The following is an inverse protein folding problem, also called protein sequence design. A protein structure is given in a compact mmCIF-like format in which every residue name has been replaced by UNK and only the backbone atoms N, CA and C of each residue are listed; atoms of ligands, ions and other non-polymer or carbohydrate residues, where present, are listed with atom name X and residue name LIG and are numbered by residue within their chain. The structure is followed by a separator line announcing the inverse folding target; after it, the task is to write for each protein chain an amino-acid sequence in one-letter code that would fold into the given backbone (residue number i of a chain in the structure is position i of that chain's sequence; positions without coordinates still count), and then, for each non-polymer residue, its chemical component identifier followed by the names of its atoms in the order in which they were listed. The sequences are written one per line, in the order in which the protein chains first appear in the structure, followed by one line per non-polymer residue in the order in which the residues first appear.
data_IF_152053394779
#
_entry.id   IF_152053394779
#
_cell.length_a   1.000
_cell.length_b   1.000
_cell.length_c   1.000
_cell.angle_alpha   90.00
_cell.angle_beta   90.00
_cell.angle_gamma   90.00
#
_symmetry.space_group_name_H-M   'P 1'
#
loop_
_entity.id
_entity.type
_entity.pdbx_description
1 polymer ?
#
# COMPACT_ATOMS: atom_id res chain seq x y z
N UNK A 1 6.15 34.30 17.05
CA UNK A 1 5.66 33.41 16.41
C UNK A 1 4.38 32.80 16.88
N UNK A 2 3.72 32.32 15.93
CA UNK A 2 2.15 31.88 16.39
C UNK A 2 1.84 30.78 17.09
N UNK A 3 2.89 29.83 17.26
CA UNK A 3 3.30 28.43 17.84
C UNK A 3 4.72 28.62 18.47
N UNK A 4 5.00 27.79 19.68
CA UNK A 4 6.07 27.46 20.08
C UNK A 4 7.09 26.04 19.50
N UNK A 5 6.27 25.53 18.68
CA UNK A 5 6.70 24.04 18.29
C UNK A 5 8.10 24.18 17.78
N UNK A 6 9.09 23.35 17.84
CA UNK A 6 10.49 23.17 17.21
C UNK A 6 10.45 22.49 15.89
N UNK A 7 9.52 21.55 15.69
CA UNK A 7 9.56 20.68 14.39
C UNK A 7 7.70 20.42 13.95
N UNK A 8 7.59 19.97 13.16
CA UNK A 8 6.84 19.75 12.09
C UNK A 8 5.93 18.88 13.02
N UNK A 9 6.43 17.74 13.22
CA UNK A 9 5.56 16.80 14.16
C UNK A 9 4.81 17.19 15.60
N UNK A 10 5.51 17.76 16.27
CA UNK A 10 4.86 18.23 17.29
C UNK A 10 4.23 19.41 17.30
N UNK A 11 4.55 20.57 16.18
CA UNK A 11 3.44 21.43 15.81
C UNK A 11 2.00 20.76 15.26
N UNK A 12 2.15 20.14 15.06
CA UNK A 12 0.55 19.41 13.97
C UNK A 12 0.02 18.13 15.29
N UNK A 13 0.74 17.60 16.02
CA UNK A 13 0.10 17.10 17.26
C UNK A 13 -0.39 18.17 18.62
N UNK A 14 0.38 19.15 18.48
CA UNK A 14 -0.20 20.61 19.50
C UNK A 14 -1.61 21.38 19.06
N UNK A 15 -1.06 21.91 17.44
CA UNK A 15 -3.01 22.09 16.71
C UNK A 15 -4.07 21.09 16.71
N UNK A 16 -3.71 19.79 16.87
CA UNK A 16 -4.45 18.61 17.19
C UNK A 16 -5.16 18.53 18.15
N UNK A 17 -4.26 18.88 19.51
CA UNK A 17 -5.21 18.36 20.78
C UNK A 17 -5.62 19.34 20.85
N UNK A 18 -4.89 21.37 20.66
CA UNK A 18 -5.89 22.32 20.67
C UNK A 18 -7.20 22.41 19.68
N UNK A 19 -7.04 21.44 19.31
CA UNK A 19 -8.66 21.32 18.55
C UNK A 19 -9.64 20.77 18.84
N UNK A 20 -9.30 19.81 19.75
CA UNK A 20 -9.80 18.39 20.29
C UNK A 20 -10.28 18.97 21.69
N UNK A 21 -9.66 19.76 22.46
CA UNK A 21 -9.95 20.96 23.56
C UNK A 21 -10.49 21.92 23.64
N UNK A 22 -11.02 22.63 22.17
CA UNK A 22 -12.48 23.48 22.06
C UNK A 22 -13.35 22.81 22.59
N UNK A 23 -13.90 23.64 22.96
CA UNK A 23 -15.23 23.59 24.16
C UNK A 23 -16.69 23.76 22.95
N UNK A 24 -16.19 22.91 22.13
CA UNK A 24 -17.15 22.53 20.59
C UNK A 24 -17.44 21.37 20.96
N UNK A 25 -18.88 20.90 20.57
CA UNK A 25 -19.92 19.98 20.27
C UNK A 25 -18.98 19.01 19.40
N UNK A 26 -18.14 17.40 19.67
CA UNK A 26 -17.53 16.50 19.04
C UNK A 26 -17.88 14.96 19.42
N UNK A 27 -17.90 14.45 18.61
CA UNK A 27 -17.59 13.17 19.00
C UNK A 27 -16.94 12.83 19.96
N UNK A 28 -17.89 11.90 20.78
CA UNK A 28 -17.06 11.77 22.33
C UNK A 28 -15.97 10.56 22.30
N UNK A 29 -15.55 10.06 21.12
CA UNK A 29 -14.25 8.86 20.92
C UNK A 29 -13.01 9.58 21.22
N UNK A 30 -13.00 10.79 20.29
CA UNK A 30 -11.74 12.02 20.92
C UNK A 30 -11.51 12.27 21.66
N UNK A 31 -12.38 12.39 23.17
CA UNK A 31 -12.01 12.92 24.34
C UNK A 31 -11.76 11.48 25.01
N UNK A 32 -12.27 10.59 25.17
CA UNK A 32 -12.12 9.02 25.40
C UNK A 32 -10.83 8.41 24.99
N UNK A 33 -10.40 8.51 23.87
CA UNK A 33 -9.09 7.96 23.48
C UNK A 33 -7.88 8.89 23.59
N UNK A 34 -8.21 10.30 23.02
CA UNK A 34 -7.64 11.45 23.21
C UNK A 34 -7.60 12.30 24.65
N UNK A 35 -7.19 11.42 25.52
CA UNK A 35 -7.67 12.25 26.94
C UNK A 35 -6.73 12.97 27.23
N UNK A 36 -5.17 12.73 26.71
CA UNK A 36 -4.35 13.58 27.43
C UNK A 36 -3.52 13.90 25.89
N UNK A 37 -2.80 15.01 25.64
CA UNK A 37 -1.58 15.73 25.30
C UNK A 37 -0.30 14.44 24.57
N UNK A 38 -0.11 13.36 25.83
CA UNK A 38 1.47 12.68 25.43
C UNK A 38 0.25 11.92 24.98
N UNK A 39 -1.03 11.21 25.23
CA UNK A 39 -1.38 10.25 24.39
C UNK A 39 -1.36 10.33 22.89
N UNK A 40 -2.13 11.54 22.91
CA UNK A 40 -1.85 12.10 21.33
C UNK A 40 -0.54 11.35 20.71
N UNK A 41 0.44 12.42 21.07
CA UNK A 41 1.88 12.32 20.87
C UNK A 41 2.36 11.06 20.56
N UNK A 42 2.01 9.85 21.55
CA UNK A 42 2.40 8.22 21.69
C UNK A 42 1.61 7.88 20.41
N UNK A 43 0.51 8.10 20.28
CA UNK A 43 -0.59 7.49 19.15
C UNK A 43 0.35 8.10 17.91
N UNK A 44 0.73 10.00 17.61
CA UNK A 44 1.14 9.90 16.10
C UNK A 44 2.13 9.53 16.00
N UNK A 45 2.99 9.21 17.03
CA UNK A 45 4.52 8.32 17.02
C UNK A 45 4.44 7.24 16.14
N UNK A 46 3.75 6.38 16.84
CA UNK A 46 3.56 5.10 16.15
C UNK A 46 3.09 4.80 14.85
N UNK A 47 2.35 6.42 14.15
CA UNK A 47 1.83 6.40 13.00
C UNK A 47 3.14 6.56 12.15
N UNK A 48 4.13 6.79 12.44
CA UNK A 48 5.03 6.80 11.15
C UNK A 48 4.48 8.14 10.44
N UNK A 49 4.24 9.57 10.44
CA UNK A 49 3.90 10.86 9.96
C UNK A 49 4.56 11.23 9.66
N UNK A 50 4.59 11.37 7.87
CA UNK A 50 5.13 12.23 6.96
C UNK A 50 4.64 13.81 6.39
N UNK A 51 4.75 14.76 6.41
CA UNK A 51 4.46 16.30 6.17
C UNK A 51 5.19 16.29 5.03
N UNK A 52 4.17 17.81 4.32
CA UNK A 52 4.07 18.13 3.00
C UNK A 52 5.71 19.23 3.42
N UNK A 53 6.72 19.00 2.46
CA UNK A 53 7.25 20.16 2.51
C UNK A 53 7.31 21.61 2.55
N UNK A 54 7.92 22.27 3.45
CA UNK A 54 7.35 23.89 3.53
C UNK A 54 5.97 23.98 4.27
N UNK A 55 5.73 22.96 4.79
CA UNK A 55 4.31 23.39 5.57
C UNK A 55 4.61 23.81 7.03
N UNK A 56 5.63 23.69 7.42
CA UNK A 56 5.92 24.05 8.99
C UNK A 56 6.13 25.68 8.87
N UNK A 57 6.86 25.85 7.84
CA UNK A 57 7.05 27.28 7.21
C UNK A 57 5.64 28.00 7.17
N UNK A 58 5.03 27.38 6.49
CA UNK A 58 3.67 28.12 5.61
C UNK A 58 3.07 28.28 7.24
N UNK A 59 2.61 27.50 8.31
CA UNK A 59 1.96 27.87 9.40
C UNK A 59 2.81 28.69 10.09
N UNK A 60 3.76 28.50 10.01
CA UNK A 60 4.42 29.65 11.10
C UNK A 60 5.10 31.22 10.35
N UNK A 61 4.32 31.44 9.29
CA UNK A 61 4.43 32.42 8.10
C UNK A 61 3.55 33.69 8.94
N UNK A 62 4.25 34.88 8.64
CA UNK A 62 2.77 36.19 9.17
C UNK A 62 1.64 36.33 8.76
N UNK A 63 1.97 35.71 7.23
CA UNK A 63 0.52 35.64 6.59
C UNK A 63 0.29 34.47 6.14
N UNK A 64 -1.35 34.06 5.83
CA UNK A 64 -1.56 32.94 5.32
C UNK A 64 -0.90 32.40 3.63
N UNK A 65 -0.69 31.47 3.81
CA UNK A 65 -0.11 30.58 2.33
C UNK A 65 -1.55 31.01 1.68
N UNK A 66 -1.08 30.92 0.43
CA UNK A 66 -0.96 31.76 -1.01
C UNK A 66 -1.62 30.34 -1.43
N UNK A 67 -2.58 29.86 -2.42
CA UNK A 67 -2.83 29.21 -3.44
C UNK A 67 -1.81 28.56 -4.19
N UNK A 68 -0.59 29.54 -4.57
CA UNK A 68 0.58 28.97 -4.99
C UNK A 68 1.18 27.42 -4.25
N UNK A 69 1.20 27.37 -2.66
CA UNK A 69 1.72 27.04 -1.64
C UNK A 69 0.73 25.75 -2.24
N UNK A 70 -0.62 25.20 -1.54
CA UNK A 70 -1.00 24.13 -2.12
C UNK A 70 -0.93 23.79 -3.62
N UNK A 71 -0.95 24.14 -5.08
CA UNK A 71 -0.54 23.87 -6.22
C UNK A 71 1.12 23.02 -6.05
N UNK A 72 1.64 23.55 -4.74
CA UNK A 72 3.19 23.05 -5.35
C UNK A 72 3.16 21.52 -4.20
N UNK A 73 1.75 20.60 -3.48
CA UNK A 73 2.35 20.06 -2.72
C UNK A 73 2.37 18.54 -3.10
N UNK A 74 2.76 17.31 -2.63
CA UNK A 74 2.90 16.50 -3.28
C UNK A 74 1.46 15.86 -3.77
N UNK A 75 1.43 14.80 -4.41
CA UNK A 75 0.35 14.19 -5.42
C UNK A 75 0.44 12.66 -5.12
N UNK A 76 1.52 12.11 -4.54
CA UNK A 76 1.87 10.90 -5.12
C UNK A 76 1.20 9.87 -3.51
N UNK A 77 0.25 9.23 -4.40
CA UNK A 77 -0.72 8.63 -3.52
C UNK A 77 -0.58 7.19 -3.29
N UNK A 78 0.35 6.63 -3.16
CA UNK A 78 0.50 5.32 -3.10
C UNK A 78 0.76 4.38 -1.91
N UNK A 79 -0.53 4.00 -1.55
CA UNK A 79 -0.37 2.90 -0.21
C UNK A 79 -0.38 3.55 1.18
N UNK A 80 -1.04 5.22 0.74
CA UNK A 80 -1.02 5.75 2.36
C UNK A 80 -2.09 6.34 2.78
N UNK A 81 -2.38 6.59 4.23
CA UNK A 81 -3.58 7.69 4.62
C UNK A 81 -3.54 8.32 4.37
N UNK A 82 -3.82 9.79 4.80
CA UNK A 82 -3.22 10.99 4.35
C UNK A 82 -4.76 12.20 4.60
N UNK A 83 -4.23 13.23 5.38
CA UNK A 83 -5.12 14.58 4.97
C UNK A 83 -4.72 15.46 3.89
N UNK A 84 -5.73 15.51 3.34
CA UNK A 84 -5.04 16.39 1.88
C UNK A 84 -6.08 17.49 1.31
N UNK A 85 -5.57 18.32 0.65
CA UNK A 85 -6.11 19.60 0.09
C UNK A 85 -6.64 19.32 -1.19
N UNK A 86 -7.95 19.91 -2.20
CA UNK A 86 -8.04 19.79 -3.38
C UNK A 86 -7.96 21.20 -3.91
N UNK A 87 -7.67 21.69 -4.70
CA UNK A 87 -7.94 23.04 -5.07
C UNK A 87 -8.65 23.21 -6.33
N UNK A 88 -9.66 23.95 -6.04
CA UNK A 88 -10.35 24.60 -7.47
C UNK A 88 -10.15 26.03 -7.93
N UNK A 89 -10.33 25.47 -9.26
CA UNK A 89 -10.60 27.12 -10.14
C UNK A 89 -11.63 26.90 -11.00
N UNK A 90 -11.85 28.19 -11.40
CA UNK A 90 -13.08 28.61 -12.68
C UNK A 90 -12.73 29.53 -12.97
N UNK A 91 -12.49 29.93 -14.06
CA UNK A 91 -12.18 31.25 -14.77
C UNK A 91 -12.77 32.17 -14.54
N UNK A 92 -12.02 34.08 -13.90
CA UNK A 92 -12.33 34.88 -13.34
C UNK A 92 -13.13 34.68 -11.85
N UNK A 93 -13.00 33.58 -11.37
CA UNK A 93 -13.68 33.46 -9.90
C UNK A 93 -12.47 33.49 -9.13
N UNK A 94 -12.58 33.53 -7.50
CA UNK A 94 -11.50 33.00 -6.51
C UNK A 94 -11.74 32.38 -6.63
N UNK A 95 -9.85 31.29 -6.36
CA UNK A 95 -9.97 29.84 -5.71
C UNK A 95 -10.27 28.82 -4.67
N UNK A 96 -11.14 27.87 -5.07
CA UNK A 96 -11.58 28.18 -3.67
C UNK A 96 -10.58 26.43 -3.30
N UNK A 97 -10.73 26.26 -1.79
CA UNK A 97 -10.01 24.88 -1.58
C UNK A 97 -10.97 23.81 -0.63
N UNK A 98 -10.63 22.37 -0.41
CA UNK A 98 -10.97 21.63 0.62
C UNK A 98 -10.53 20.86 1.28
N UNK A 99 -10.17 20.69 2.35
CA UNK A 99 -9.35 20.08 3.31
C UNK A 99 -10.35 18.83 3.46
N UNK A 100 -9.62 17.31 3.13
CA UNK A 100 -10.09 16.23 3.79
C UNK A 100 -9.32 15.06 4.36
N UNK A 101 -9.78 13.92 4.28
CA UNK A 101 -8.64 12.93 4.87
C UNK A 101 -9.36 11.82 4.33
N UNK A 102 -8.33 10.43 3.99
CA UNK A 102 -8.30 9.68 2.96
C UNK A 102 -7.86 8.15 4.08
N UNK A 103 -8.88 7.74 4.50
CA UNK A 103 -8.37 7.08 5.64
C UNK A 103 -8.80 5.37 5.13
N UNK A 104 -9.43 5.28 4.06
CA UNK A 104 -10.75 3.76 3.99
C UNK A 104 -9.84 2.89 3.59
N UNK A 105 -9.39 2.01 4.33
CA UNK A 105 -8.76 0.30 4.45
C UNK A 105 -8.25 -0.12 2.87
N UNK A 106 -9.27 -0.06 2.32
CA UNK A 106 -9.29 -0.96 0.75
C UNK A 106 -8.50 0.53 -0.47
N UNK A 107 -9.10 1.11 -0.04
CA UNK A 107 -9.32 2.13 -1.20
C UNK A 107 -7.73 3.07 -1.23
N UNK A 108 -7.76 3.70 0.41
CA UNK A 108 -6.58 4.80 1.17
C UNK A 108 -6.93 6.24 0.14
N UNK A 109 -6.23 7.06 0.44
CA UNK A 109 -6.49 8.25 -0.33
C UNK A 109 -7.25 8.36 -1.99
N UNK A 110 -6.45 7.70 -2.76
CA UNK A 110 -6.28 7.11 -3.94
C UNK A 110 -7.33 7.06 -4.13
N UNK A 111 -8.71 6.09 -3.62
CA UNK A 111 -10.03 6.18 -3.81
C UNK A 111 -10.53 7.18 -3.77
N UNK A 112 -10.42 8.02 -2.59
CA UNK A 112 -11.17 9.07 -2.23
C UNK A 112 -10.76 9.86 -3.28
N UNK A 113 -10.14 10.29 -4.02
CA UNK A 113 -9.55 11.14 -4.88
C UNK A 113 -10.05 10.96 -6.25
N UNK A 114 -10.30 9.40 -6.69
CA UNK A 114 -10.82 8.78 -7.76
C UNK A 114 -12.52 8.65 -7.95
N UNK A 115 -12.96 9.20 -6.34
CA UNK A 115 -14.20 9.77 -6.17
C UNK A 115 -14.92 10.69 -6.94
N UNK A 116 -14.26 11.78 -6.38
CA UNK A 116 -14.26 13.13 -6.95
C UNK A 116 -14.08 13.49 -8.62
N UNK A 117 -12.71 12.26 -8.75
CA UNK A 117 -12.55 12.37 -10.60
C UNK A 117 -13.74 11.87 -11.04
N UNK A 118 -14.38 10.56 -10.42
CA UNK A 118 -15.79 10.10 -11.37
C UNK A 118 -17.13 10.99 -10.89
N UNK A 119 -16.76 12.00 -9.78
CA UNK A 119 -18.34 12.66 -9.17
C UNK A 119 -19.09 11.65 -8.39
N UNK A 120 -18.71 10.69 -7.68
CA UNK A 120 -19.18 9.92 -7.10
C UNK A 120 -20.48 10.18 -5.84
N UNK A 121 -21.36 10.41 -6.42
CA UNK A 121 -22.38 11.03 -5.23
C UNK A 121 -22.11 10.61 -3.70
N UNK A 122 -21.86 9.34 -3.43
CA UNK A 122 -21.38 8.52 -2.14
C UNK A 122 -20.43 8.98 -1.15
N UNK A 123 -19.49 9.40 -2.26
CA UNK A 123 -18.52 10.09 -1.21
C UNK A 123 -18.20 11.83 -1.18
N UNK A 124 -19.24 12.56 -2.04
CA UNK A 124 -19.10 14.11 -2.28
C UNK A 124 -19.49 14.84 -1.31
N UNK A 125 -18.48 15.57 -0.36
CA UNK A 125 -19.23 16.61 0.68
C UNK A 125 -19.90 17.58 -0.19
N UNK A 126 -20.95 18.04 0.62
CA UNK A 126 -22.14 19.18 -0.37
C UNK A 126 -21.50 20.24 -1.05
N UNK A 127 -20.35 20.62 -0.61
CA UNK A 127 -19.87 22.27 -0.92
C UNK A 127 -18.68 21.69 -2.06
N UNK A 128 -18.08 20.69 -2.46
CA UNK A 128 -17.52 19.99 -3.43
C UNK A 128 -18.41 19.41 -4.32
N UNK A 129 -19.69 19.27 -4.45
CA UNK A 129 -20.36 19.02 -5.31
C UNK A 129 -20.67 20.47 -5.83
N UNK A 130 -21.49 21.11 -4.87
CA UNK A 130 -21.84 22.49 -5.10
C UNK A 130 -20.98 23.28 -6.25
N UNK A 131 -19.39 23.16 -5.85
CA UNK A 131 -18.62 23.65 -6.51
C UNK A 131 -18.34 23.27 -7.97
N UNK A 132 -18.37 21.78 -8.11
CA UNK A 132 -18.55 21.22 -9.65
C UNK A 132 -20.30 21.71 -10.58
N UNK A 133 -21.08 22.00 -9.80
CA UNK A 133 -21.97 22.26 -10.09
C UNK A 133 -22.15 23.65 -10.76
N UNK A 134 -20.69 24.38 -9.73
CA UNK A 134 -20.99 25.80 -10.20
C UNK A 134 -19.95 26.09 -10.95
N UNK A 135 -19.49 25.49 -11.86
CA UNK A 135 -18.29 25.32 -12.93
C UNK A 135 -16.97 25.14 -12.57
N UNK A 136 -16.38 24.69 -11.10
CA UNK A 136 -15.06 24.80 -10.94
C UNK A 136 -14.66 23.13 -11.38
N UNK A 137 -13.39 23.15 -11.22
CA UNK A 137 -12.54 22.11 -12.03
C UNK A 137 -11.49 22.28 -10.80
N UNK A 138 -10.93 20.55 -10.48
CA UNK A 138 -10.07 20.43 -9.52
C UNK A 138 -8.78 20.43 -10.30
N UNK A 139 -7.94 21.37 -10.41
CA UNK A 139 -6.53 21.69 -10.99
C UNK A 139 -5.44 21.04 -10.36
N UNK A 140 -5.78 20.93 -8.91
CA UNK A 140 -4.40 20.30 -7.84
C UNK A 140 -4.69 19.16 -6.78
N UNK A 141 -4.44 17.99 -6.35
CA UNK A 141 -4.46 17.46 -5.10
C UNK A 141 -3.37 17.41 -4.28
N UNK A 142 -3.22 17.62 -2.96
CA UNK A 142 -2.14 17.93 -2.50
C UNK A 142 -2.24 17.21 -1.36
N UNK A 143 -1.03 16.30 -0.97
CA UNK A 143 -0.78 15.97 0.63
C UNK A 143 -0.08 16.91 1.85
N UNK A 144 -1.13 16.98 3.10
CA UNK A 144 -0.84 17.85 4.12
C UNK A 144 0.49 17.08 4.78
N UNK A 145 -0.53 15.52 5.40
CA UNK A 145 0.03 14.75 6.02
C UNK A 145 -0.04 13.52 5.74
N UNK A 146 0.41 12.49 6.02
CA UNK A 146 0.34 11.47 5.54
C UNK A 146 1.18 10.41 6.19
N UNK A 147 0.47 9.09 6.42
CA UNK A 147 1.11 7.94 6.72
C UNK A 147 1.19 6.40 5.88
N UNK A 148 2.31 5.93 6.23
CA UNK A 148 2.05 4.53 5.87
C UNK A 148 0.74 3.50 6.36
N UNK A 149 0.08 2.50 5.43
CA UNK A 149 -1.18 1.98 5.95
C UNK A 149 -1.10 1.41 7.54
N UNK A 150 -1.93 1.86 8.09
CA UNK A 150 -2.01 0.75 9.49
C UNK A 150 -1.93 -0.60 9.85
N UNK A 151 -1.74 -0.81 10.33
CA UNK A 151 -2.01 -2.54 10.97
C UNK A 151 -3.69 -2.56 11.36
N UNK A 152 -4.22 -4.22 10.78
CA UNK A 152 -4.90 -3.82 11.44
C UNK A 152 -5.84 -3.06 12.27
N UNK A 153 -4.93 -3.71 13.68
CA UNK A 153 -5.22 -3.37 15.43
C UNK A 153 -5.39 -1.80 15.73
N UNK A 154 -4.05 -1.35 14.10
CA UNK A 154 -4.26 0.38 14.66
C UNK A 154 -5.37 1.30 13.76
N UNK A 155 -6.25 0.36 12.45
CA UNK A 155 -6.60 1.16 11.62
C UNK A 155 -7.79 1.95 12.64
N UNK A 156 -8.67 2.06 13.46
CA UNK A 156 -9.27 2.49 14.38
C UNK A 156 -9.17 3.97 14.91
N UNK A 157 -7.78 3.72 16.11
CA UNK A 157 -6.86 4.87 16.59
C UNK A 157 -6.36 5.76 15.45
N UNK A 158 -6.08 5.22 14.15
CA UNK A 158 -5.09 5.92 13.73
C UNK A 158 -6.38 6.93 12.78
N UNK A 159 -7.48 6.23 12.14
CA UNK A 159 -8.74 6.81 11.48
C UNK A 159 -9.10 7.82 12.57
N UNK A 160 -9.30 7.97 13.93
CA UNK A 160 -9.40 9.02 14.69
C UNK A 160 -8.72 9.78 14.46
N UNK A 161 -6.91 9.37 14.98
CA UNK A 161 -5.87 10.59 14.72
C UNK A 161 -6.51 11.51 13.36
N UNK A 162 -6.39 10.66 12.40
CA UNK A 162 -6.81 11.87 10.60
C UNK A 162 -7.34 12.67 10.73
N UNK A 163 -8.85 12.24 11.35
CA UNK A 163 -9.99 12.91 11.40
C UNK A 163 -9.68 14.40 12.64
N UNK A 164 -9.15 14.20 13.09
CA UNK A 164 -8.63 15.53 13.90
C UNK A 164 -7.78 15.45 13.90
N UNK A 165 -6.60 15.67 12.84
CA UNK A 165 -5.73 16.49 12.23
C UNK A 165 -6.47 16.76 10.68
N UNK A 166 -7.55 16.75 10.06
CA UNK A 166 -8.30 16.98 8.98
C UNK A 166 -9.34 18.60 10.09
N UNK A 167 -9.64 18.05 11.04
CA UNK A 167 -9.93 19.40 11.63
C UNK A 167 -9.42 20.58 11.93
N UNK A 168 -8.52 20.05 12.37
CA UNK A 168 -7.04 21.06 12.39
C UNK A 168 -6.58 21.96 11.54
N UNK A 169 -6.30 20.93 10.52
CA UNK A 169 -5.73 21.63 8.83
C UNK A 169 -6.73 22.29 8.44
N UNK A 170 -7.91 22.16 8.40
CA UNK A 170 -9.29 23.06 8.03
C UNK A 170 -9.60 24.06 8.38
N UNK A 171 -8.67 24.33 10.01
CA UNK A 171 -9.19 25.33 10.76
C UNK A 171 -8.16 26.26 10.42
N UNK A 172 -6.73 25.52 10.61
CA UNK A 172 -5.54 26.43 10.41
C UNK A 172 -5.44 27.18 9.12
N UNK A 173 -5.66 26.63 8.03
CA UNK A 173 -5.98 27.20 6.41
C UNK A 173 -7.26 27.36 6.34
N UNK A 174 -8.46 27.66 7.79
CA UNK A 174 -9.20 28.33 7.30
C UNK A 174 -9.62 27.37 5.93
N UNK A 175 -10.22 26.67 5.58
CA UNK A 175 -10.58 25.81 4.82
C UNK A 175 -12.47 25.36 4.85
N UNK A 176 -13.04 26.46 5.84
CA UNK A 176 -14.66 26.74 6.07
C UNK A 176 -15.56 27.31 5.02
N UNK A 177 -16.26 26.94 4.53
CA UNK A 177 -17.40 27.11 3.57
C UNK A 177 -17.60 28.79 3.77
N UNK A 178 -17.60 29.07 5.08
CA UNK A 178 -18.10 30.76 5.74
C UNK A 178 -17.08 31.21 5.77
N UNK A 179 -16.94 32.73 5.78
CA UNK A 179 -15.55 33.42 6.85
C UNK A 179 -16.31 34.37 7.77
N UNK A 180 -17.23 34.63 7.84
CA UNK A 180 -17.96 35.42 9.30
C UNK A 180 -18.20 34.53 10.04
N UNK A 181 -18.97 33.20 9.85
CA UNK A 181 -19.42 31.93 10.61
C UNK A 181 -17.63 31.40 11.66
N UNK A 182 -17.92 31.50 12.71
CA UNK A 182 -16.52 31.44 13.82
C UNK A 182 -16.31 29.68 14.09
N UNK A 183 -18.00 29.02 13.85
CA UNK A 183 -17.85 27.11 13.84
C UNK A 183 -17.33 26.73 15.56
N UNK A 184 -17.01 28.12 16.40
CA UNK A 184 -16.27 27.99 17.28
C UNK A 184 -14.83 27.53 17.69
N UNK A 185 -14.49 27.66 16.56
CA UNK A 185 -12.92 27.02 16.28
C UNK A 185 -12.12 28.50 15.53
N UNK A 186 -12.68 29.55 15.81
CA UNK A 186 -12.00 31.17 15.08
C UNK A 186 -10.60 30.74 15.61
N UNK A 187 -10.46 30.76 16.64
CA UNK A 187 -9.10 30.88 17.64
C UNK A 187 -8.05 29.89 17.04
N UNK A 188 -8.35 28.92 16.36
CA UNK A 188 -7.64 27.73 15.48
C UNK A 188 -6.69 28.06 14.38
N UNK A 189 -7.32 29.06 13.67
CA UNK A 189 -6.67 29.78 12.98
C UNK A 189 -6.06 31.19 13.05
N UNK A 190 -4.27 31.42 12.84
CA UNK A 190 -3.61 32.12 13.39
C UNK A 190 -3.36 33.71 12.59
N UNK A 191 -4.32 33.69 11.20
CA UNK A 191 -4.19 34.88 10.59
C UNK A 191 -5.98 35.34 10.12
N UNK A 192 -6.11 36.60 10.02
CA UNK A 192 -7.23 37.40 9.83
C UNK A 192 -8.19 36.65 8.60
N UNK A 193 -9.58 36.10 9.27
CA UNK A 193 -9.76 35.17 7.75
C UNK A 193 -10.04 36.18 6.53
N UNK A 194 -10.20 37.11 6.43
CA UNK A 194 -10.29 38.23 5.24
C UNK A 194 -8.84 37.80 4.78
N UNK A 195 -7.43 37.57 5.31
CA UNK A 195 -6.56 37.67 4.43
C UNK A 195 -6.35 36.68 3.57
N UNK A 196 -7.32 35.62 3.38
CA UNK A 196 -6.85 34.57 2.47
C UNK A 196 -6.97 35.02 0.97
N UNK A 197 -6.96 34.43 0.54
CA UNK A 197 -6.68 34.62 -1.39
C UNK A 197 -7.32 33.25 -1.68
N UNK A 198 -8.21 32.82 -0.85
CA UNK A 198 -9.23 31.72 -1.37
C UNK A 198 -10.30 31.63 -0.55
N UNK A 199 -11.19 30.99 -1.04
CA UNK A 199 -12.58 30.40 0.11
C UNK A 199 -12.22 28.78 0.12
N UNK A 200 -12.71 28.12 1.51
CA UNK A 200 -13.36 27.18 1.84
C UNK A 200 -14.58 26.67 0.98
N UNK A 201 -14.20 25.19 1.36
CA UNK A 201 -15.26 24.03 1.23
C UNK A 201 -15.96 23.72 2.31
N UNK A 202 -15.07 23.76 3.48
CA UNK A 202 -15.82 22.62 4.71
C UNK A 202 -16.93 23.17 4.75
N UNK A 203 -17.90 22.35 5.37
CA UNK A 203 -19.58 22.82 6.18
C UNK A 203 -18.93 22.49 7.43
N UNK A 204 -18.16 21.98 8.09
CA UNK A 204 -18.56 21.79 9.68
C UNK A 204 -17.12 21.35 9.87
N UNK A 205 -16.79 21.35 11.44
CA UNK A 205 -15.99 20.68 11.53
C UNK A 205 -15.50 19.04 11.70
N UNK A 206 -15.05 18.64 11.36
CA UNK A 206 -14.52 17.06 10.99
C UNK A 206 -14.88 16.25 12.40
N UNK A 207 -14.40 16.55 13.84
CA UNK A 207 -14.57 16.54 15.30
C UNK A 207 -15.98 16.10 14.82
N UNK A 208 -17.28 16.49 14.21
CA UNK A 208 -18.20 16.12 14.67
C UNK A 208 -18.96 15.11 13.57
N UNK A 209 -18.34 14.47 12.84
CA UNK A 209 -18.40 13.02 12.24
C UNK A 209 -18.10 11.80 13.09
N UNK A 210 -19.23 10.97 12.86
CA UNK A 210 -18.87 9.89 13.88
C UNK A 210 -17.81 8.56 12.78
N UNK A 211 -17.19 8.30 14.00
CA UNK A 211 -15.82 7.31 13.38
C UNK A 211 -16.28 6.21 13.13
N UNK A 212 -16.67 5.32 11.86
CA UNK A 212 -16.17 4.03 12.42
C UNK A 212 -15.40 3.15 12.88
N UNK A 213 -15.15 2.30 13.50
CA UNK A 213 -13.38 1.48 13.95
C UNK A 213 -13.47 0.26 14.75
N UNK A 214 -14.94 0.07 15.27
CA UNK A 214 -15.18 -1.21 16.16
C UNK A 214 -14.19 -1.10 17.31
N UNK A 215 -13.96 0.30 17.99
CA UNK A 215 -13.08 0.53 18.97
C UNK A 215 -13.20 -0.03 20.12
N UNK A 216 -14.08 -1.05 20.05
CA UNK A 216 -14.72 -2.05 21.44
C UNK A 216 -13.73 -3.39 21.54
N UNK A 217 -13.46 -3.43 19.92
CA UNK A 217 -12.67 -4.94 19.68
C UNK A 217 -10.78 -4.71 20.34
N UNK A 218 -11.01 -6.33 20.48
CA UNK A 218 -9.44 -5.94 21.02
C UNK A 218 -8.67 -6.36 19.35
N UNK A 219 -7.07 -5.94 19.28
CA UNK A 219 -5.93 -6.01 18.56
C UNK A 219 -6.73 -7.19 17.50
N UNK A 220 -6.55 -8.92 18.84
CA UNK A 220 -6.41 -9.69 17.83
C UNK A 220 -8.02 -10.31 17.06
N UNK A 221 -9.14 -9.40 17.55
CA UNK A 221 -10.22 -9.52 17.13
C UNK A 221 -10.45 -8.84 15.90
N UNK A 222 -9.60 -7.46 15.57
CA UNK A 222 -9.59 -6.42 14.66
C UNK A 222 -8.83 -7.39 13.65
N UNK A 223 -7.60 -7.98 13.64
CA UNK A 223 -6.91 -8.56 13.01
C UNK A 223 -7.51 -9.82 12.43
N UNK A 224 -8.03 -10.18 12.89
CA UNK A 224 -9.26 -11.34 12.59
C UNK A 224 -10.18 -10.87 11.72
N UNK A 225 -10.23 -9.73 11.97
CA UNK A 225 -11.94 -9.31 10.97
C UNK A 225 -11.00 -9.19 9.94
N UNK A 226 -10.23 -8.32 9.62
CA UNK A 226 -9.25 -7.96 8.97
C UNK A 226 -8.73 -9.21 7.72
N UNK A 227 -8.21 -10.12 8.48
CA UNK A 227 -8.17 -11.07 8.05
C UNK A 227 -9.56 -12.09 6.80
N UNK A 228 -10.56 -12.04 7.98
CA UNK A 228 -11.73 -12.25 6.78
C UNK A 228 -12.21 -11.16 5.81
N UNK A 229 -11.39 -10.21 6.21
CA UNK A 229 -12.64 -9.32 4.79
C UNK A 229 -11.35 -9.19 3.77
N UNK A 230 -10.36 -8.90 3.71
CA UNK A 230 -9.38 -9.65 2.41
C UNK A 230 -10.04 -11.00 2.09
N UNK A 231 -10.14 -12.12 2.76
CA UNK A 231 -10.41 -13.34 2.05
C UNK A 231 -12.10 -13.11 1.28
N UNK A 232 -13.15 -12.44 1.88
CA UNK A 232 -14.37 -12.09 0.98
C UNK A 232 -14.16 -11.59 0.18
N UNK A 233 -13.07 -10.55 0.33
CA UNK A 233 -12.57 -9.39 -0.78
C UNK A 233 -11.81 -10.69 -2.37
N UNK A 234 -10.82 -11.50 -1.70
CA UNK A 234 -10.33 -12.24 -2.84
C UNK A 234 -11.38 -13.15 -2.75
N UNK A 235 -12.08 -13.61 -2.46
CA UNK A 235 -13.44 -14.41 -3.10
C UNK A 235 -14.19 -13.31 -3.83
N UNK A 236 -14.94 -12.96 -3.94
CA UNK A 236 -15.87 -11.82 -4.49
C UNK A 236 -15.15 -11.40 -5.91
N UNK A 237 -13.61 -11.15 -5.39
CA UNK A 237 -12.72 -10.78 -6.81
C UNK A 237 -12.93 -11.60 -7.80
N UNK A 238 -12.43 -13.05 -7.21
CA UNK A 238 -12.67 -14.24 -8.37
C UNK A 238 -13.87 -14.83 -8.55
N UNK A 239 -15.09 -14.82 -7.96
CA UNK A 239 -16.18 -14.58 -8.55
C UNK A 239 -16.52 -13.62 -9.36
N UNK A 240 -16.04 -12.55 -9.25
CA UNK A 240 -16.41 -11.45 -10.15
C UNK A 240 -15.97 -11.57 -11.67
N UNK A 241 -13.91 -12.18 -11.54
CA UNK A 241 -13.56 -12.30 -12.81
C UNK A 241 -14.03 -13.28 -13.57
N UNK A 242 -14.50 -14.54 -12.89
CA UNK A 242 -15.25 -15.98 -13.28
C UNK A 242 -16.68 -15.25 -13.89
N UNK A 243 -17.66 -14.73 -13.71
CA UNK A 243 -18.83 -13.80 -14.20
C UNK A 243 -18.51 -13.22 -15.37
N UNK A 244 -17.47 -12.30 -15.22
CA UNK A 244 -17.43 -11.27 -16.40
C UNK A 244 -16.54 -12.44 -17.71
N UNK A 245 -15.74 -13.84 -16.95
CA UNK A 245 -15.22 -14.55 -18.49
C UNK A 245 -16.46 -15.01 -18.85
N UNK A 246 -16.92 -15.93 -17.99
CA UNK A 246 -18.63 -16.58 -18.53
C UNK A 246 -19.39 -15.91 -19.56
N UNK A 247 -19.55 -14.64 -19.10
CA UNK A 247 -20.47 -13.33 -20.14
C UNK A 247 -19.71 -12.91 -21.54
N UNK A 248 -18.55 -13.07 -21.11
CA UNK A 248 -17.56 -12.32 -22.21
C UNK A 248 -16.05 -12.22 -22.26
N UNK A 249 -15.70 -13.66 -23.01
CA UNK A 249 -14.60 -14.34 -22.57
C UNK A 249 -13.92 -13.39 -23.54
N UNK A 250 -13.81 -13.14 -24.57
CA UNK A 250 -12.77 -12.43 -26.01
C UNK A 250 -12.91 -11.37 -25.48
N UNK A 251 -13.91 -10.04 -24.89
CA UNK A 251 -13.44 -8.70 -24.51
C UNK A 251 -12.28 -9.06 -23.67
N UNK A 252 -12.63 -10.03 -22.49
CA UNK A 252 -11.87 -9.98 -21.53
C UNK A 252 -10.69 -10.61 -21.55
N UNK A 253 -10.65 -11.78 -22.35
CA UNK A 253 -8.85 -12.05 -23.29
C UNK A 253 -8.14 -11.06 -23.56
N UNK A 254 -8.89 -10.09 -24.69
CA UNK A 254 -8.04 -9.25 -25.70
C UNK A 254 -7.84 -8.34 -24.30
N UNK A 255 -8.28 -7.89 -23.49
CA UNK A 255 -7.49 -6.91 -22.31
C UNK A 255 -7.27 -7.66 -21.49
N UNK A 256 -6.70 -8.57 -20.78
CA UNK A 256 -5.55 -9.59 -20.53
C UNK A 256 -4.30 -9.39 -21.52
N UNK A 257 -4.64 -9.48 -22.66
CA UNK A 257 -3.16 -9.68 -23.34
C UNK A 257 -2.71 -8.47 -23.89
N UNK A 258 -3.83 -7.40 -24.08
CA UNK A 258 -3.24 -5.75 -23.53
C UNK A 258 -2.36 -5.74 -22.35
N UNK A 259 -3.05 -5.74 -21.37
CA UNK A 259 -2.51 -5.56 -20.03
C UNK A 259 -1.18 -6.37 -19.95
N UNK A 260 -0.76 -7.92 -20.25
CA UNK A 260 0.43 -8.15 -20.47
C UNK A 260 1.26 -7.94 -21.14
N UNK A 261 1.26 -7.63 -22.68
CA UNK A 261 1.29 -6.55 -23.47
C UNK A 261 2.23 -5.68 -22.42
N UNK A 262 1.43 -4.77 -22.03
CA UNK A 262 1.82 -3.44 -21.51
C UNK A 262 2.86 -3.57 -20.57
N UNK A 263 2.68 -4.55 -19.80
CA UNK A 263 3.46 -4.72 -18.44
C UNK A 263 4.62 -5.56 -18.47
N UNK A 264 4.65 -6.01 -20.06
CA UNK A 264 6.19 -6.79 -20.66
C UNK A 264 7.02 -5.79 -21.47
N UNK A 265 6.37 -4.40 -22.06
CA UNK A 265 6.95 -3.58 -22.80
C UNK A 265 7.51 -2.75 -21.41
N UNK A 266 6.59 -1.81 -20.26
CA UNK A 266 6.96 -0.98 -19.23
C UNK A 266 7.89 -1.79 -18.30
N UNK A 267 7.83 -3.37 -18.14
CA UNK A 267 8.60 -3.61 -16.74
C UNK A 267 9.02 -5.10 -16.86
N UNK A 268 10.01 -5.55 -18.13
CA UNK A 268 10.25 -7.16 -18.20
C UNK A 268 11.00 -7.67 -17.58
N UNK A 269 11.69 -6.91 -16.53
CA UNK A 269 12.24 -7.77 -14.80
C UNK A 269 11.54 -8.59 -14.35
N UNK A 270 10.49 -7.70 -13.98
CA UNK A 270 9.58 -7.77 -12.84
C UNK A 270 8.69 -9.39 -13.34
N UNK A 271 8.15 -9.19 -14.62
CA UNK A 271 7.41 -10.76 -15.48
C UNK A 271 8.68 -11.79 -15.24
N UNK A 272 9.99 -11.39 -15.04
CA UNK A 272 11.31 -12.40 -15.09
C UNK A 272 11.03 -13.12 -13.79
N UNK A 273 11.13 -11.97 -12.59
CA UNK A 273 10.96 -12.50 -11.43
C UNK A 273 10.01 -12.93 -10.74
N UNK A 274 9.04 -12.93 -11.33
CA UNK A 274 7.41 -13.69 -11.11
C UNK A 274 7.53 -14.91 -11.64
N UNK A 275 7.99 -15.65 -12.95
CA UNK A 275 8.33 -16.21 -13.57
C UNK A 275 9.47 -17.41 -12.35
N UNK A 276 10.46 -16.72 -12.13
CA UNK A 276 11.53 -16.62 -11.51
C UNK A 276 10.65 -18.02 -10.13
N UNK A 277 10.32 -16.99 -8.98
CA UNK A 277 9.30 -16.85 -7.68
C UNK A 277 8.25 -18.02 -8.32
N UNK A 278 8.10 -18.10 -9.55
CA UNK A 278 6.76 -19.61 -9.77
C UNK A 278 7.36 -20.78 -10.03
N UNK A 279 8.34 -20.87 -10.21
CA UNK A 279 9.73 -22.25 -10.69
C UNK A 279 9.79 -22.40 -9.20
N UNK A 280 10.48 -21.66 -8.62
CA UNK A 280 10.66 -22.01 -6.78
C UNK A 280 9.79 -22.56 -6.35
N UNK A 281 8.29 -21.95 -6.23
CA UNK A 281 7.19 -22.55 -5.76
C UNK A 281 6.96 -23.70 -6.06
N UNK A 282 6.85 -23.73 -7.30
CA UNK A 282 6.45 -25.21 -7.69
C UNK A 282 7.67 -26.37 -7.45
N UNK A 283 8.48 -25.85 -7.38
CA UNK A 283 9.90 -26.83 -6.58
C UNK A 283 9.40 -27.09 -5.32
N UNK A 284 9.31 -26.44 -4.51
CA UNK A 284 8.85 -26.67 -3.12
C UNK A 284 7.96 -27.17 -2.69
N UNK A 285 6.82 -27.32 -3.85
CA UNK A 285 5.58 -28.25 -3.87
C UNK A 285 5.63 -29.50 -4.44
N UNK A 286 6.49 -29.55 -4.52
CA UNK A 286 7.16 -30.93 -5.46
C UNK A 286 6.03 -31.30 -6.39
N UNK A 287 5.16 -30.14 -6.78
CA UNK A 287 4.40 -29.94 -7.41
C UNK A 287 4.66 -31.33 -9.12
N UNK A 288 5.78 -30.98 -9.49
CA UNK A 288 6.26 -31.88 -11.00
C UNK A 288 7.24 -32.85 -10.64
N UNK A 289 7.09 -33.63 -9.32
CA UNK A 289 8.64 -34.52 -9.10
C UNK A 289 8.25 -35.79 -9.40
N UNK A 290 9.53 -36.63 -10.10
CA UNK A 290 9.81 -37.39 -10.56
C UNK A 290 10.52 -38.25 -9.52
N UNK A 291 9.71 -39.47 -8.76
CA UNK A 291 9.60 -39.81 -8.09
C UNK A 291 10.86 -41.02 -8.06
N UNK A 292 11.26 -41.60 -9.49
CA UNK A 292 12.11 -42.19 -9.56
C UNK A 292 13.66 -41.76 -9.88
N UNK A 293 13.66 -40.64 -10.17
CA UNK A 293 15.34 -39.70 -9.93
C UNK A 293 15.04 -38.90 -8.58
N UNK A 294 13.99 -38.63 -7.43
CA UNK A 294 13.66 -38.16 -6.35
C UNK A 294 14.00 -36.72 -7.15
N UNK A 295 13.72 -36.04 -8.04
CA UNK A 295 13.88 -34.76 -8.44
C UNK A 295 12.64 -33.73 -8.64
N UNK A 296 12.51 -33.08 -8.36
CA UNK A 296 11.44 -31.88 -8.35
C UNK A 296 11.55 -30.70 -9.75
N UNK A 297 11.06 -30.67 -10.42
CA UNK A 297 11.02 -29.84 -12.21
C UNK A 297 10.42 -28.63 -11.43
N UNK A 298 10.54 -27.39 -12.87
CA UNK A 298 9.57 -26.05 -12.70
C UNK A 298 8.76 -26.12 -13.20
N UNK A 299 8.15 -27.44 -13.95
CA UNK A 299 6.92 -27.14 -14.71
C UNK A 299 6.79 -28.45 -15.66
N UNK A 300 5.71 -28.49 -15.71
CA UNK A 300 5.36 -30.18 -16.48
C UNK A 300 6.01 -30.48 -17.75
N UNK A 301 6.19 -29.23 -18.72
CA UNK A 301 7.05 -29.63 -20.19
C UNK A 301 8.81 -29.96 -19.44
N UNK A 302 9.12 -29.72 -18.39
CA UNK A 302 10.56 -30.45 -17.69
C UNK A 302 10.22 -31.41 -17.36
N UNK A 303 9.26 -32.08 -16.85
CA UNK A 303 9.27 -33.50 -16.45
C UNK A 303 8.65 -34.11 -17.31
N UNK A 304 8.07 -34.05 -18.45
CA UNK A 304 8.16 -34.27 -19.59
C UNK A 304 9.38 -34.64 -20.58
N UNK A 305 9.56 -33.85 -20.48
CA UNK A 305 11.55 -33.94 -21.37
C UNK A 305 12.38 -34.78 -20.11
N UNK A 306 11.94 -34.78 -18.97
CA UNK A 306 12.85 -35.56 -18.10
C UNK A 306 12.50 -37.13 -18.06
N UNK A 307 11.21 -37.58 -18.17
CA UNK A 307 10.77 -38.46 -18.62
C UNK A 307 11.01 -39.44 -19.57
N UNK A 308 11.12 -38.45 -20.63
CA UNK A 308 11.28 -39.03 -21.81
C UNK A 308 12.86 -38.85 -22.48
N UNK A 309 13.83 -38.22 -21.41
CA UNK A 309 15.18 -38.56 -21.58
C UNK A 309 16.00 -40.06 -21.18
N UNK A 310 16.31 -40.05 -22.31
CA UNK A 310 17.28 -41.38 -22.65
C UNK A 310 17.93 -41.87 -21.36
N UNK A 311 18.04 -41.19 -20.70
CA UNK A 311 18.58 -40.97 -19.11
C UNK A 311 17.47 -42.06 -18.17
N UNK A 312 17.29 -40.76 -18.09
CA UNK A 312 15.88 -41.72 -17.17
C UNK A 312 14.98 -43.01 -17.76
N UNK A 313 14.97 -43.00 -18.90
CA UNK A 313 14.72 -45.00 -19.54
C UNK A 313 14.95 -45.74 -18.97
N UNK A 314 16.67 -44.64 -19.25
CA UNK A 314 17.66 -46.11 -19.35
C UNK A 314 17.55 -46.74 -17.15
N UNK A 315 17.39 -45.14 -16.45
CA UNK A 315 17.63 -45.97 -14.81
C UNK A 315 16.46 -46.40 -14.64
N UNK A 316 15.52 -46.49 -15.46
CA UNK A 316 13.76 -46.69 -14.95
C UNK A 316 14.34 -48.18 -15.20
N UNK A 317 14.28 -48.54 -16.47
CA UNK A 317 14.63 -49.94 -16.90
C UNK A 317 15.14 -51.10 -16.22
N UNK A 318 17.12 -50.16 -15.89
CA UNK A 318 17.95 -50.66 -14.65
C UNK A 318 17.31 -51.30 -13.22
N UNK A 319 16.05 -50.09 -12.83
CA UNK A 319 15.34 -50.56 -11.39
C UNK A 319 14.33 -51.95 -11.77
N UNK A 320 14.04 -52.01 -13.13
CA UNK A 320 13.38 -52.62 -12.97
C UNK A 320 13.78 -54.22 -13.33
N UNK A 321 14.74 -54.36 -14.03
CA UNK A 321 15.69 -55.82 -14.17
C UNK A 321 16.26 -55.89 -12.89
N UNK A 322 15.87 -55.09 -11.63
CA UNK A 322 16.66 -55.47 -10.35
C UNK A 322 17.83 -55.21 -10.40
N UNK A 323 18.73 -54.07 -11.54
CA UNK A 323 20.09 -54.01 -11.15
C UNK A 323 20.24 -52.75 -10.33
N UNK A 324 20.72 -53.28 -9.04
CA UNK A 324 20.92 -52.02 -8.07
C UNK A 324 22.62 -52.11 -8.37
N UNK A 325 22.38 -50.29 -8.70
CA UNK A 325 23.69 -49.75 -9.06
C UNK A 325 23.93 -49.97 -7.34
N UNK A 326 25.18 -49.75 -6.66
CA UNK A 326 25.56 -49.50 -5.27
C UNK A 326 26.33 -48.75 -5.50
N UNK A 327 26.80 -47.65 -6.43
CA UNK A 327 28.10 -46.76 -6.33
C UNK A 327 27.19 -45.54 -6.84
N UNK A 328 27.19 -44.40 -6.47
CA UNK A 328 26.39 -43.45 -7.17
C UNK A 328 27.45 -42.17 -6.69
N UNK A 329 27.30 -41.22 -7.70
CA UNK A 329 28.16 -39.92 -7.42
C UNK A 329 26.78 -38.51 -7.12
N UNK A 330 26.54 -38.35 -5.98
CA UNK A 330 25.27 -37.64 -5.87
C UNK A 330 25.31 -35.95 -6.50
N UNK A 331 26.38 -35.90 -6.66
CA UNK A 331 27.03 -34.06 -7.14
C UNK A 331 26.51 -34.18 -8.88
N UNK A 332 26.54 -35.39 -9.14
CA UNK A 332 26.27 -35.46 -10.80
C UNK A 332 24.92 -36.32 -10.97
N UNK A 333 24.35 -37.54 -10.10
CA UNK A 333 23.54 -37.81 -9.97
C UNK A 333 23.56 -39.57 -11.28
N UNK A 334 25.15 -39.56 -11.07
CA UNK A 334 25.86 -40.49 -12.04
C UNK A 334 25.85 -42.02 -11.28
N UNK A 335 25.22 -42.99 -11.66
CA UNK A 335 25.39 -44.51 -11.18
C UNK A 335 26.20 -45.43 -11.81
N UNK A 336 26.79 -46.18 -10.82
CA UNK A 336 27.55 -47.24 -11.73
C UNK A 336 27.70 -48.56 -11.17
N UNK A 337 27.58 -49.79 -11.57
CA UNK A 337 27.50 -51.44 -11.16
C UNK A 337 28.38 -51.89 -10.21
N UNK A 338 29.51 -51.21 -10.51
CA UNK A 338 31.20 -51.34 -10.23
C UNK A 338 31.70 -49.71 -9.38
N UNK A 339 32.78 -50.35 -8.61
CA UNK A 339 33.06 -49.10 -7.43
C UNK A 339 33.89 -48.20 -9.08
N UNK A 340 34.96 -48.98 -9.51
CA UNK A 340 35.39 -48.38 -10.45
C UNK A 340 35.12 -47.94 -11.45
N UNK A 341 33.99 -47.56 -12.03
CA UNK A 341 33.47 -47.06 -12.93
C UNK A 341 32.97 -45.54 -12.07
N UNK A 342 32.65 -45.54 -10.77
CA UNK A 342 32.44 -44.19 -9.76
C UNK A 342 33.69 -43.71 -9.50
N UNK A 343 34.71 -44.31 -9.38
CA UNK A 343 36.12 -43.55 -9.40
C UNK A 343 36.61 -43.02 -10.74
N UNK A 344 36.54 -43.32 -11.99
CA UNK A 344 36.50 -42.94 -13.21
C UNK A 344 35.58 -41.57 -13.18
N UNK A 345 34.54 -42.11 -13.04
CA UNK A 345 33.74 -40.71 -13.31
C UNK A 345 34.13 -39.60 -11.98
N UNK A 346 34.55 -39.83 -10.92
CA UNK A 346 34.71 -38.50 -10.27
C UNK A 346 36.12 -38.05 -10.51
N UNK A 347 37.15 -38.98 -11.01
CA UNK A 347 38.28 -38.19 -11.42
C UNK A 347 38.59 -37.54 -13.09
N UNK A 348 37.19 -37.60 -13.62
CA UNK A 348 36.90 -36.94 -15.21
C UNK A 348 36.84 -35.34 -15.20
N UNK A 349 37.10 -35.14 -16.19
CA UNK A 349 37.08 -33.50 -16.11
C UNK A 349 35.61 -33.35 -15.93
N UNK A 350 34.51 -33.77 -16.70
CA UNK A 350 33.14 -32.88 -16.14
C UNK A 350 32.91 -32.70 -14.67
N UNK A 351 33.09 -33.84 -14.04
CA UNK A 351 33.03 -33.69 -12.59
C UNK A 351 33.57 -32.87 -11.54
N UNK A 352 35.17 -32.65 -12.00
CA UNK A 352 35.84 -31.85 -11.30
C UNK A 352 35.48 -30.73 -11.65
N UNK A 353 34.84 -30.16 -12.92
CA UNK A 353 33.84 -28.60 -13.40
C UNK A 353 32.55 -28.44 -12.38
N UNK A 354 31.73 -29.71 -11.76
CA UNK A 354 30.93 -29.57 -11.72
C UNK A 354 31.06 -29.05 -10.26
N UNK A 355 31.82 -29.88 -9.24
CA UNK A 355 32.02 -30.08 -8.22
C UNK A 355 32.99 -28.75 -7.55
N UNK A 356 33.88 -28.22 -8.59
CA UNK A 356 34.62 -26.69 -8.42
C UNK A 356 33.24 -25.61 -8.31
N UNK A 357 32.15 -25.98 -9.21
CA UNK A 357 31.02 -25.12 -9.36
C UNK A 357 30.28 -24.97 -7.90
N UNK A 358 29.88 -26.16 -7.64
CA UNK A 358 29.42 -26.58 -6.49
C UNK A 358 29.82 -25.69 -5.59
N UNK A 359 31.10 -26.34 -5.01
CA UNK A 359 31.89 -26.01 -3.92
C UNK A 359 31.76 -23.72 -3.92
N UNK A 360 32.03 -23.47 -4.85
CA UNK A 360 31.85 -22.14 -5.04
C UNK A 360 30.27 -21.38 -4.82
N UNK A 361 29.49 -22.19 -5.18
CA UNK A 361 28.13 -21.73 -4.62
C UNK A 361 27.64 -22.23 -3.03
N UNK A 362 28.24 -22.90 -2.47
CA UNK A 362 28.14 -23.09 -1.06
C UNK A 362 29.07 -22.09 -0.44
N UNK A 363 30.24 -21.94 -0.67
CA UNK A 363 30.58 -20.75 -0.31
C UNK A 363 30.38 -19.29 -0.65
N UNK A 364 29.58 -18.86 -1.28
CA UNK A 364 28.78 -17.96 -0.89
C UNK A 364 27.20 -17.66 -0.54
N UNK A 365 26.61 -18.89 -0.24
CA UNK A 365 25.57 -19.11 0.72
C UNK A 365 26.12 -19.05 2.48
N UNK A 366 26.92 -19.57 2.61
CA UNK A 366 27.80 -19.30 3.94
C UNK A 366 27.88 -17.71 4.61
N UNK A 367 28.33 -16.81 3.13
CA UNK A 367 28.58 -15.35 3.77
C UNK A 367 27.21 -14.88 3.45
N UNK A 368 26.09 -15.30 3.41
CA UNK A 368 24.83 -14.21 3.39
C UNK A 368 24.12 -14.60 5.23
N UNK A 369 24.64 -15.74 5.57
CA UNK A 369 24.19 -16.00 7.28
C UNK A 369 25.06 -15.65 8.22
N UNK A 370 25.93 -14.79 8.51
CA UNK A 370 26.25 -14.19 9.21
C UNK A 370 26.14 -12.87 9.07
#
# INVERSE_FOLDING_TARGET
MAFSATNMFDLIVFLTWRCICMPVHQFPLFKEIFYAQDVLLSIASVANLSFAPGLFDAINASAPPTVHFFKNLPSHCFKIWAVYVLVFQKKGHTTRIYIGSGTNCAGRVRTRWTGYDRRDPSVMPRFVDKAFKDGYKIVHKGLLVWAPMPAAANVPIFRLLFVAMEAALSFVFWAMVSRTKDYKMGSACPWPRRAFTYHGLCSHNALLDGIKGNFDLTQEQLEHMAEVARERKRRQTRESYARMYAMNPEPWLARSREYDAKVKAENPEKLLEKAARSKEKMRDLKRFHCVECNMSLSCQTDLDKHLNSKRHKLRFANKQAGVVHNFFCDLCGYSSVYQTGLDRHNTGATHKKRAAAAAKLAATESLDSD
#
